data_IF_099902508884
#
_entry.id   IF_099902508884
#
_cell.length_a   1.000
_cell.length_b   1.000
_cell.length_c   1.000
_cell.angle_alpha   90.00
_cell.angle_beta   90.00
_cell.angle_gamma   90.00
#
_symmetry.space_group_name_H-M   'P 1'
#
loop_
_entity.id
_entity.type
_entity.pdbx_description
1 polymer ?
#
# COMPACT_ATOMS: atom_id res chain seq x y z
N UNK A 1 12.00 30.26 24.51
CA UNK A 1 11.63 28.97 24.15
C UNK A 1 13.00 29.17 23.83
N UNK A 2 13.93 27.40 23.63
CA UNK A 2 15.19 27.23 23.14
C UNK A 2 14.82 27.08 21.54
N UNK A 3 16.29 26.51 20.60
CA UNK A 3 16.01 26.70 19.26
C UNK A 3 15.83 25.29 19.64
N UNK A 4 16.41 24.61 20.08
CA UNK A 4 16.40 23.12 20.25
C UNK A 4 15.03 22.66 20.54
N UNK A 5 14.07 22.96 21.77
CA UNK A 5 12.86 23.00 21.31
C UNK A 5 11.63 23.00 20.27
N UNK A 6 12.30 24.05 19.43
CA UNK A 6 11.56 24.60 18.32
C UNK A 6 11.47 23.68 17.34
N UNK A 7 12.68 23.07 17.15
CA UNK A 7 13.39 21.61 16.43
C UNK A 7 12.39 20.86 16.69
N UNK A 8 12.29 20.64 17.75
CA UNK A 8 11.59 19.14 18.03
C UNK A 8 10.35 18.90 18.09
N UNK A 9 9.24 20.27 18.15
CA UNK A 9 7.79 21.04 18.26
C UNK A 9 8.06 20.81 16.65
N UNK A 10 8.55 21.37 15.79
CA UNK A 10 8.46 21.44 14.00
C UNK A 10 8.63 20.02 13.84
N UNK A 11 9.36 18.97 14.25
CA UNK A 11 10.22 17.64 13.58
C UNK A 11 8.56 17.08 13.99
N UNK A 12 8.32 17.46 15.67
CA UNK A 12 7.44 16.49 16.18
C UNK A 12 5.77 16.70 14.90
N UNK A 13 5.09 17.99 14.79
CA UNK A 13 4.51 18.22 13.86
C UNK A 13 4.54 17.44 12.53
N UNK A 14 5.68 17.56 11.59
CA UNK A 14 5.91 17.24 10.46
C UNK A 14 5.75 15.40 10.47
N UNK A 15 6.62 15.23 11.53
CA UNK A 15 6.18 13.16 11.43
C UNK A 15 4.62 12.95 11.47
N UNK A 16 4.13 13.93 12.27
CA UNK A 16 2.83 13.53 12.81
C UNK A 16 1.76 13.66 11.85
N UNK A 17 2.05 15.02 10.88
CA UNK A 17 1.42 15.34 9.66
C UNK A 17 2.03 13.94 8.67
N UNK A 18 2.88 13.75 8.26
CA UNK A 18 3.57 12.91 7.46
C UNK A 18 2.79 11.58 7.90
N UNK A 19 2.43 11.22 9.06
CA UNK A 19 1.64 9.95 9.53
C UNK A 19 0.36 9.54 9.33
N UNK A 20 -0.49 10.91 9.24
CA UNK A 20 -1.71 10.83 9.23
C UNK A 20 -2.21 11.05 7.58
N UNK A 21 -1.26 12.01 6.99
CA UNK A 21 -1.27 11.86 5.32
C UNK A 21 -0.93 10.80 4.83
N UNK A 22 -0.06 9.83 5.64
CA UNK A 22 -0.04 8.43 4.75
C UNK A 22 -0.65 7.74 5.39
N UNK A 23 -1.63 7.79 6.29
CA UNK A 23 -2.21 6.57 6.66
C UNK A 23 -3.66 7.29 6.16
N UNK A 24 -4.01 7.94 5.20
CA UNK A 24 -5.26 8.53 4.57
C UNK A 24 -5.31 7.85 3.20
N UNK A 25 -6.48 7.36 2.79
CA UNK A 25 -7.44 6.79 1.84
C UNK A 25 -6.92 7.99 0.54
N UNK A 26 -6.72 9.39 0.43
CA UNK A 26 -5.90 9.92 -0.63
C UNK A 26 -4.43 9.56 -0.61
N UNK A 27 -3.42 9.00 -0.04
CA UNK A 27 -2.62 8.81 -0.25
C UNK A 27 -2.40 7.24 -1.12
N UNK A 28 -3.48 6.38 -0.74
CA UNK A 28 -3.58 4.99 -1.55
C UNK A 28 -4.24 5.69 -2.69
N UNK A 29 -5.21 6.11 -3.16
CA UNK A 29 -5.50 6.68 -4.62
C UNK A 29 -4.35 7.93 -5.17
N UNK A 30 -3.33 8.31 -4.64
CA UNK A 30 -2.26 9.23 -5.38
C UNK A 30 -1.21 8.77 -4.86
N UNK A 31 -0.34 7.25 -5.76
CA UNK A 31 0.63 7.46 -5.55
C UNK A 31 1.75 8.56 -5.52
N UNK A 32 1.44 9.33 -5.82
CA UNK A 32 2.37 10.60 -6.23
C UNK A 32 2.34 11.16 -4.61
N UNK A 33 1.49 11.62 -3.88
CA UNK A 33 1.57 11.81 -2.48
C UNK A 33 2.55 11.59 -1.41
N UNK A 34 2.29 9.87 -1.42
CA UNK A 34 3.04 8.72 -0.87
C UNK A 34 4.57 9.15 -1.17
N UNK A 35 4.71 8.89 -1.94
CA UNK A 35 6.52 8.97 -2.80
C UNK A 35 6.67 10.76 -2.34
N UNK A 36 6.15 12.04 -2.30
CA UNK A 36 6.15 13.42 -1.61
C UNK A 36 6.48 13.06 -0.47
N UNK A 37 5.20 12.38 0.15
CA UNK A 37 6.21 12.67 1.90
C UNK A 37 6.73 12.08 2.43
N UNK A 38 7.26 10.61 1.98
CA UNK A 38 8.35 9.89 2.06
C UNK A 38 9.31 10.54 1.93
N UNK A 39 9.56 10.88 0.28
CA UNK A 39 11.05 11.76 0.38
C UNK A 39 11.17 12.88 0.80
N UNK A 40 10.35 13.46 1.54
CA UNK A 40 10.19 14.54 2.34
C UNK A 40 10.88 13.83 3.84
N UNK A 41 10.55 12.75 4.20
CA UNK A 41 11.32 12.08 5.34
C UNK A 41 12.55 12.03 5.46
N UNK A 42 13.20 11.10 3.87
CA UNK A 42 14.04 10.94 3.85
C UNK A 42 14.74 12.16 3.55
N UNK A 43 14.91 13.17 3.21
CA UNK A 43 15.65 14.71 2.79
C UNK A 43 15.58 15.33 4.30
N UNK A 44 14.76 15.36 5.45
CA UNK A 44 14.57 15.61 6.76
C UNK A 44 15.56 14.57 7.26
N UNK A 45 15.38 13.43 7.06
CA UNK A 45 16.64 12.34 8.06
C UNK A 45 18.23 12.79 7.56
N UNK A 46 18.01 12.74 6.11
CA UNK A 46 19.69 13.48 5.68
C UNK A 46 19.74 14.29 6.01
N UNK A 47 18.89 15.44 6.31
CA UNK A 47 19.80 16.53 6.89
C UNK A 47 20.03 16.17 7.89
N UNK A 48 19.00 16.03 8.93
CA UNK A 48 19.64 15.08 10.74
C UNK A 48 20.82 14.60 10.41
N UNK A 49 20.91 13.69 9.76
CA UNK A 49 22.67 12.79 9.98
C UNK A 49 23.62 13.87 9.54
N UNK A 50 23.73 14.78 8.30
CA UNK A 50 24.31 15.57 7.58
C UNK A 50 24.98 16.56 9.03
N UNK A 51 24.03 17.35 9.07
CA UNK A 51 24.13 18.95 10.05
C UNK A 51 24.01 18.65 11.49
N UNK A 52 23.26 17.41 11.85
CA UNK A 52 22.99 17.26 13.20
C UNK A 52 21.96 18.34 13.48
N UNK A 53 21.44 17.61 15.01
CA UNK A 53 20.41 18.32 15.36
C UNK A 53 20.55 19.32 16.12
N UNK A 54 20.13 20.88 16.28
CA UNK A 54 20.28 21.82 17.02
C UNK A 54 20.14 21.71 18.11
N UNK A 55 21.22 21.58 19.13
CA UNK A 55 21.31 21.35 20.58
C UNK A 55 21.20 19.83 21.27
N UNK A 56 21.33 19.14 20.17
CA UNK A 56 21.24 17.18 20.86
C UNK A 56 22.60 17.01 20.18
N UNK A 57 23.54 16.76 21.36
CA UNK A 57 24.82 16.35 21.07
C UNK A 57 24.51 14.74 20.73
N UNK A 58 26.13 14.20 20.23
CA UNK A 58 26.58 12.72 20.45
C UNK A 58 25.28 11.76 20.28
N UNK A 59 24.85 10.67 21.13
CA UNK A 59 23.85 9.82 20.76
C UNK A 59 22.56 10.21 20.59
N UNK A 60 22.00 11.19 20.52
CA UNK A 60 20.90 12.12 20.51
C UNK A 60 20.87 12.00 18.72
N UNK A 61 21.34 12.47 18.10
CA UNK A 61 21.63 12.78 16.87
C UNK A 61 21.67 11.40 16.42
N UNK A 62 21.86 10.41 16.48
CA UNK A 62 21.75 8.26 16.15
C UNK A 62 20.41 7.75 17.22
N UNK A 63 19.70 8.75 18.00
CA UNK A 63 18.22 8.18 17.85
C UNK A 63 17.14 8.84 17.04
N UNK A 64 17.51 10.36 16.84
CA UNK A 64 16.61 10.98 15.41
C UNK A 64 16.66 10.54 14.49
N UNK A 65 17.94 9.72 14.00
CA UNK A 65 18.03 9.37 13.10
C UNK A 65 17.39 8.01 12.43
N UNK A 66 17.50 7.24 13.99
CA UNK A 66 16.69 5.45 14.17
C UNK A 66 15.27 5.71 13.97
N UNK A 67 14.63 6.70 14.55
CA UNK A 67 13.18 7.23 15.08
C UNK A 67 12.55 7.52 13.29
N UNK A 68 13.58 8.50 12.71
CA UNK A 68 13.30 8.51 11.36
C UNK A 68 13.38 7.23 9.86
N UNK A 69 14.66 6.21 10.35
CA UNK A 69 14.28 4.99 9.39
C UNK A 69 13.25 4.53 10.24
N UNK A 70 12.96 4.07 11.43
CA UNK A 70 11.75 3.74 11.63
C UNK A 70 10.71 4.18 10.88
N UNK A 71 10.06 5.44 11.15
CA UNK A 71 9.05 6.04 10.60
C UNK A 71 8.96 5.73 8.53
N UNK A 72 10.24 5.80 8.35
CA UNK A 72 10.10 5.59 7.17
C UNK A 72 9.76 4.03 6.60
N UNK A 73 10.22 3.09 7.61
CA UNK A 73 9.83 1.68 7.53
C UNK A 73 8.74 1.09 7.26
N UNK A 74 7.87 2.39 8.25
CA UNK A 74 6.54 1.89 8.86
C UNK A 74 5.73 2.35 7.84
N UNK A 75 6.19 3.44 6.77
CA UNK A 75 5.24 3.73 5.94
C UNK A 75 5.53 3.29 4.34
N UNK A 76 6.64 2.13 4.51
CA UNK A 76 6.90 1.19 3.31
C UNK A 76 6.07 0.10 3.33
N UNK A 77 5.99 -0.43 4.62
CA UNK A 77 5.00 -1.48 5.20
C UNK A 77 3.52 -1.37 5.00
N UNK A 78 3.53 -0.09 5.21
CA UNK A 78 1.56 0.04 4.87
C UNK A 78 1.96 0.13 3.20
N UNK A 79 2.79 1.04 2.58
CA UNK A 79 2.30 1.24 1.04
C UNK A 79 2.39 -0.65 0.25
N UNK A 80 3.18 -1.40 1.04
CA UNK A 80 3.12 -3.10 0.84
C UNK A 80 2.14 -3.28 0.99
N UNK A 81 1.39 -3.63 2.22
CA UNK A 81 -0.06 -3.67 2.25
C UNK A 81 -1.37 -3.33 1.32
N UNK A 82 -1.40 -1.94 1.28
CA UNK A 82 -2.26 -1.99 0.00
C UNK A 82 -1.88 -2.13 -0.95
N UNK A 83 -0.98 -2.52 -1.84
CA UNK A 83 -0.76 -3.36 -3.03
C UNK A 83 -0.63 -4.48 -3.27
N UNK A 84 -0.09 -5.23 -1.90
CA UNK A 84 -1.05 -6.64 -1.91
C UNK A 84 -2.56 -6.78 -1.78
N UNK A 85 -3.04 -6.22 -1.13
CA UNK A 85 -4.85 -5.90 -0.89
C UNK A 85 -5.05 -5.90 -2.85
N UNK A 86 -4.58 -4.81 -3.21
CA UNK A 86 -5.30 -4.40 -4.73
C UNK A 86 -5.20 -5.41 -5.62
N UNK A 87 -3.89 -6.23 -5.36
CA UNK A 87 -3.64 -7.64 -6.25
C UNK A 87 -4.64 -8.45 -5.80
N UNK A 88 -4.55 -8.36 -4.41
CA UNK A 88 -5.75 -10.00 -4.02
C UNK A 88 -7.22 -9.61 -4.88
N UNK A 89 -7.18 -8.26 -4.65
CA UNK A 89 -8.44 -8.10 -5.56
C UNK A 89 -8.74 -8.08 -6.35
N UNK A 90 -7.57 -7.52 -7.41
CA UNK A 90 -7.42 -8.30 -9.10
C UNK A 90 -7.57 -9.61 -9.16
N UNK A 91 -6.81 -10.28 -8.45
CA UNK A 91 -6.75 -12.02 -8.78
C UNK A 91 -7.90 -12.68 -8.37
N UNK A 92 -8.80 -11.94 -7.40
CA UNK A 92 -10.12 -13.03 -6.54
C UNK A 92 -11.15 -12.74 -7.93
N UNK A 93 -11.26 -11.31 -8.50
CA UNK A 93 -11.96 -10.95 -9.56
C UNK A 93 -12.16 -11.88 -10.94
N UNK A 94 -10.61 -12.13 -11.51
CA UNK A 94 -10.18 -12.80 -12.44
C UNK A 94 -10.68 -14.18 -12.38
N UNK A 95 -10.55 -14.74 -11.08
CA UNK A 95 -10.36 -16.29 -10.64
C UNK A 95 -12.73 -16.07 -10.66
N UNK A 96 -12.87 -15.03 -10.18
CA UNK A 96 -14.70 -15.59 -10.46
C UNK A 96 -14.81 -15.09 -11.69
N UNK A 97 -14.52 -14.43 -13.47
CA UNK A 97 -14.75 -14.56 -14.32
C UNK A 97 -14.25 -16.16 -15.10
N UNK A 98 -13.33 -16.24 -14.49
CA UNK A 98 -12.69 -17.76 -14.69
C UNK A 98 -14.07 -18.91 -14.66
N UNK A 99 -14.32 -18.57 -13.78
CA UNK A 99 -15.65 -19.70 -13.01
C UNK A 99 -16.48 -19.66 -13.70
N UNK A 100 -16.97 -18.54 -13.71
CA UNK A 100 -18.04 -17.87 -14.46
C UNK A 100 -18.00 -18.48 -16.18
N UNK A 101 -17.26 -18.35 -16.48
CA UNK A 101 -17.04 -18.88 -18.01
C UNK A 101 -16.86 -20.91 -18.20
N UNK A 102 -16.29 -21.09 -17.13
CA UNK A 102 -16.05 -22.54 -16.80
C UNK A 102 -17.95 -22.90 -16.71
N UNK A 103 -18.79 -22.34 -15.94
CA UNK A 103 -20.18 -22.74 -15.36
C UNK A 103 -21.08 -22.31 -17.27
N UNK A 104 -20.81 -21.49 -17.65
CA UNK A 104 -21.42 -21.34 -19.18
C UNK A 104 -20.93 -22.35 -19.97
N UNK A 105 -19.70 -22.80 -20.12
CA UNK A 105 -19.46 -23.76 -20.99
C UNK A 105 -19.90 -25.25 -20.59
N UNK A 106 -20.04 -25.48 -19.48
CA UNK A 106 -20.64 -26.67 -18.92
C UNK A 106 -22.09 -26.56 -19.37
N UNK A 107 -22.50 -25.31 -18.83
CA UNK A 107 -24.26 -25.87 -19.45
C UNK A 107 -24.70 -25.46 -20.68
N UNK A 108 -23.50 -25.08 -21.59
CA UNK A 108 -23.97 -25.19 -23.08
C UNK A 108 -23.27 -26.65 -23.46
N UNK A 109 -22.54 -27.22 -22.89
CA UNK A 109 -22.30 -28.86 -23.16
C UNK A 109 -23.38 -29.94 -22.69
N UNK A 110 -23.82 -29.24 -21.94
CA UNK A 110 -25.08 -29.91 -20.71
C UNK A 110 -26.63 -29.88 -21.93
N UNK A 111 -26.64 -28.57 -22.56
CA UNK A 111 -27.79 -28.13 -23.50
C UNK A 111 -27.58 -28.85 -24.92
N UNK A 112 -26.30 -29.13 -25.17
CA UNK A 112 -25.88 -29.50 -26.35
C UNK A 112 -26.34 -30.90 -26.39
N UNK A 113 -25.68 -31.60 -24.99
CA UNK A 113 -26.35 -32.92 -25.39
C UNK A 113 -27.32 -33.34 -25.28
N UNK A 114 -28.37 -32.98 -24.25
CA UNK A 114 -30.01 -32.61 -24.03
C UNK A 114 -30.14 -32.70 -25.71
N UNK A 115 -30.12 -32.11 -26.43
CA UNK A 115 -30.76 -31.34 -27.73
C UNK A 115 -30.11 -32.88 -28.47
N UNK A 116 -28.85 -33.36 -28.51
CA UNK A 116 -28.28 -34.78 -29.11
C UNK A 116 -29.33 -35.80 -28.61
N UNK A 117 -29.53 -35.93 -27.70
CA UNK A 117 -30.39 -36.92 -27.06
C UNK A 117 -31.84 -36.89 -27.53
N UNK A 118 -32.30 -36.08 -27.87
CA UNK A 118 -33.61 -35.66 -27.57
C UNK A 118 -33.68 -35.78 -29.64
N UNK A 119 -32.73 -35.55 -30.16
CA UNK A 119 -32.71 -35.76 -31.89
C UNK A 119 -32.09 -37.37 -32.31
N UNK A 120 -32.39 -38.36 -31.28
CA UNK A 120 -31.51 -39.12 -31.48
C UNK A 120 -33.05 -40.42 -31.38
N UNK A 121 -33.10 -40.91 -33.06
CA UNK A 121 -34.63 -41.84 -33.29
C UNK A 121 -34.77 -42.89 -32.40
N UNK A 122 -35.66 -43.03 -31.62
CA UNK A 122 -35.98 -44.20 -30.65
C UNK A 122 -36.43 -45.22 -31.88
N UNK A 123 -35.39 -46.04 -32.62
CA UNK A 123 -35.50 -47.28 -33.22
C UNK A 123 -36.34 -48.12 -32.65
N UNK A 124 -37.45 -48.54 -32.86
CA UNK A 124 -38.61 -49.48 -32.74
C UNK A 124 -38.71 -50.62 -33.48
#
# INVERSE_FOLDING_TARGET
MSPSTLFLIALGVVLGTNHLVVRSELARRVPALFYVVVGLDVLVALAVLLVGVPGVPGIGRLLVALVLMLHLAQNFRMRLSWTTEDREVEMQAELKEARKLQDEEHALHEARRREQEASAPTEG
#
